data_IF_818257748294
#
_entry.id   IF_818257748294
#
_cell.length_a   1.000
_cell.length_b   1.000
_cell.length_c   1.000
_cell.angle_alpha   90.00
_cell.angle_beta   90.00
_cell.angle_gamma   90.00
#
_symmetry.space_group_name_H-M   'P 1'
#
loop_
_entity.id
_entity.type
_entity.pdbx_description
1 polymer ?
#
# COMPACT_ATOMS: atom_id res chain seq x y z
N UNK A 1 -5.41 6.85 -30.91
CA UNK A 1 -4.87 5.86 -30.04
C UNK A 1 -5.95 5.91 -28.90
N UNK A 2 -6.50 5.16 -28.35
CA UNK A 2 -7.08 4.72 -27.53
C UNK A 2 -6.54 4.79 -26.04
N UNK A 3 -6.92 5.84 -25.44
CA UNK A 3 -6.46 6.64 -24.43
C UNK A 3 -6.98 5.43 -23.47
N UNK A 4 -6.41 4.71 -22.40
CA UNK A 4 -6.65 3.72 -21.66
C UNK A 4 -7.81 4.22 -20.56
N UNK A 5 -9.04 3.98 -20.80
CA UNK A 5 -9.78 4.43 -19.34
C UNK A 5 -9.92 4.02 -18.48
N UNK A 6 -8.93 3.50 -18.28
CA UNK A 6 -8.33 2.90 -16.83
C UNK A 6 -6.98 2.87 -16.84
N UNK A 7 -5.97 3.70 -15.52
CA UNK A 7 -4.98 4.20 -15.12
C UNK A 7 -4.25 4.18 -14.12
N UNK A 8 -3.33 4.64 -13.63
CA UNK A 8 -2.81 4.68 -12.16
C UNK A 8 -2.01 6.32 -12.56
N UNK A 9 -2.29 6.90 -11.74
CA UNK A 9 -1.29 8.37 -11.00
C UNK A 9 -0.65 7.81 -10.36
N UNK A 10 0.93 7.78 -10.55
CA UNK A 10 2.09 7.61 -9.48
C UNK A 10 2.64 9.26 -9.10
N UNK A 11 3.07 9.05 -7.50
CA UNK A 11 3.20 10.56 -7.21
C UNK A 11 4.85 10.06 -5.90
N UNK A 12 5.36 10.85 -5.87
CA UNK A 12 6.37 10.39 -5.09
C UNK A 12 5.90 11.81 -4.01
N UNK A 13 5.83 11.36 -2.86
CA UNK A 13 5.16 12.10 -1.12
C UNK A 13 7.04 12.41 -0.90
N UNK A 14 6.72 13.60 -0.98
CA UNK A 14 7.82 14.63 -0.07
C UNK A 14 7.97 14.52 1.02
N UNK A 15 9.46 14.61 1.81
CA UNK A 15 9.06 14.91 2.94
C UNK A 15 9.20 12.99 3.66
N UNK A 16 9.15 13.29 5.11
CA UNK A 16 9.24 11.81 6.15
C UNK A 16 7.78 11.65 6.15
N UNK A 17 7.29 10.39 6.05
CA UNK A 17 5.80 10.03 6.53
C UNK A 17 5.81 9.15 7.30
N UNK A 18 5.20 8.97 8.66
CA UNK A 18 5.24 7.97 9.60
C UNK A 18 3.90 7.61 9.55
N UNK A 19 3.55 6.24 9.83
CA UNK A 19 1.63 5.79 10.10
C UNK A 19 2.60 4.64 11.15
N UNK A 20 1.30 4.89 12.20
CA UNK A 20 1.52 4.58 13.34
C UNK A 20 0.25 4.18 14.31
N UNK A 21 -0.03 2.92 14.55
CA UNK A 21 -1.69 2.80 15.73
C UNK A 21 -0.90 2.07 17.32
N UNK A 22 -1.51 2.89 18.24
CA UNK A 22 -1.30 2.74 19.21
C UNK A 22 0.19 3.16 20.02
N UNK A 23 1.11 4.07 19.16
CA UNK A 23 1.82 4.27 19.64
C UNK A 23 3.34 3.62 18.85
N UNK A 24 2.72 2.89 18.44
CA UNK A 24 3.50 1.62 17.59
C UNK A 24 3.74 1.99 16.19
N UNK A 25 4.89 2.30 15.56
CA UNK A 25 5.37 2.46 14.26
C UNK A 25 5.12 1.48 13.38
N UNK A 26 3.95 1.52 12.45
CA UNK A 26 3.71 0.21 11.60
C UNK A 26 4.89 0.66 10.06
N UNK A 27 5.36 2.00 10.31
CA UNK A 27 6.02 2.15 8.71
C UNK A 27 6.14 3.66 9.09
N UNK A 28 7.68 3.45 8.46
CA UNK A 28 8.57 5.47 8.33
C UNK A 28 9.05 5.47 7.31
N UNK A 29 8.88 6.49 6.38
CA UNK A 29 9.32 6.41 4.68
C UNK A 29 9.83 7.67 4.37
N UNK A 30 10.80 8.44 3.80
CA UNK A 30 11.25 9.58 3.01
C UNK A 30 10.70 8.79 1.68
N UNK A 31 10.89 7.82 1.25
CA UNK A 31 10.48 7.36 0.05
C UNK A 31 9.14 6.53 -0.29
N UNK A 32 7.68 7.45 -0.07
CA UNK A 32 6.53 7.04 -0.43
C UNK A 32 6.18 7.26 -1.19
N UNK A 33 5.23 6.29 -1.95
CA UNK A 33 4.55 6.84 -3.10
C UNK A 33 3.06 7.01 -3.10
N UNK A 34 2.52 7.92 -3.58
CA UNK A 34 0.99 8.34 -3.72
C UNK A 34 0.92 7.65 -5.14
N UNK A 35 -0.24 6.51 -5.22
CA UNK A 35 -0.49 5.88 -5.75
C UNK A 35 -2.11 6.15 -6.32
N UNK A 36 -3.02 6.96 -7.17
CA UNK A 36 -4.68 7.04 -7.17
C UNK A 36 -4.83 6.03 -8.81
N UNK A 37 -5.84 5.66 -8.52
CA UNK A 37 -6.47 5.09 -9.75
C UNK A 37 -7.57 5.88 -10.80
N UNK A 38 -7.45 5.91 -11.74
CA UNK A 38 -8.55 6.85 -12.48
C UNK A 38 -9.59 6.09 -13.44
N UNK A 39 -10.10 6.12 -13.25
CA UNK A 39 -11.17 5.82 -14.30
C UNK A 39 -11.91 6.77 -15.19
N UNK A 40 -12.28 6.53 -16.71
CA UNK A 40 -12.86 7.78 -17.64
C UNK A 40 -12.40 9.05 -17.16
N UNK A 41 -12.83 9.80 -16.22
CA UNK A 41 -11.90 11.44 -15.96
C UNK A 41 -12.81 11.31 -14.37
N UNK A 42 -12.72 9.85 -13.74
CA UNK A 42 -12.43 10.17 -11.97
C UNK A 42 -11.59 9.51 -11.19
N UNK A 43 -10.66 10.23 -10.64
CA UNK A 43 -9.82 9.98 -9.85
C UNK A 43 -10.54 9.66 -8.41
N UNK A 44 -10.38 7.94 -7.87
CA UNK A 44 -9.74 7.61 -6.75
C UNK A 44 -9.40 8.16 -5.75
N UNK A 45 -9.76 8.17 -4.47
CA UNK A 45 -8.47 7.89 -3.18
C UNK A 45 -7.57 7.37 -3.36
N UNK A 46 -5.88 7.90 -3.02
CA UNK A 46 -5.48 7.65 -3.27
C UNK A 46 -4.75 6.98 -2.41
N UNK A 47 -3.84 5.50 -2.76
CA UNK A 47 -3.25 5.07 -1.24
C UNK A 47 -1.97 4.87 -1.25
N UNK A 48 -1.20 4.78 -0.28
CA UNK A 48 -0.04 5.20 0.29
C UNK A 48 0.79 3.86 -0.04
N UNK A 49 1.58 3.43 -0.85
CA UNK A 49 2.58 2.87 -0.66
C UNK A 49 4.20 2.80 -0.05
N UNK A 50 4.44 2.46 0.83
CA UNK A 50 5.80 2.36 1.81
C UNK A 50 6.62 1.05 0.70
N UNK A 51 8.47 1.91 1.04
CA UNK A 51 9.23 0.71 0.26
C UNK A 51 9.67 -0.34 2.22
N UNK A 52 9.12 -1.97 1.24
CA UNK A 52 9.49 -2.38 2.45
C UNK A 52 10.21 -2.45 3.61
N UNK A 53 11.43 -1.88 3.32
CA UNK A 53 12.31 -1.68 4.36
C UNK A 53 12.34 -0.50 5.21
N UNK A 54 11.21 0.36 4.65
CA UNK A 54 9.89 1.13 5.53
C UNK A 54 9.44 0.79 6.41
N UNK A 55 9.10 -0.69 6.89
CA UNK A 55 7.50 -1.41 7.05
C UNK A 55 8.23 -2.29 8.50
N UNK A 56 7.59 -2.04 9.58
CA UNK A 56 8.48 -2.85 10.10
C UNK A 56 7.32 -4.45 10.43
N UNK A 57 7.72 -4.85 9.10
CA UNK A 57 7.39 -5.91 8.47
C UNK A 57 7.22 -7.14 9.93
N UNK A 58 8.13 -7.21 10.96
CA UNK A 58 7.83 -8.45 12.23
C UNK A 58 6.25 -8.36 12.92
N UNK A 59 5.72 -6.66 12.32
CA UNK A 59 4.27 -7.45 12.98
C UNK A 59 3.36 -7.53 12.19
N UNK A 60 4.09 -7.94 10.51
CA UNK A 60 2.96 -8.80 9.64
C UNK A 60 3.49 -10.17 9.13
N UNK A 61 2.30 -11.39 9.30
CA UNK A 61 2.18 -12.42 8.32
C UNK A 61 2.04 -12.23 7.44
N UNK A 62 2.19 -13.09 6.39
CA UNK A 62 2.30 -13.10 5.14
C UNK A 62 0.67 -14.05 4.90
N UNK A 63 0.20 -13.88 4.37
CA UNK A 63 -1.21 -14.66 4.24
C UNK A 63 -0.90 -15.51 2.65
N UNK A 64 -0.84 -16.63 3.09
CA UNK A 64 -0.56 -17.87 2.38
C UNK A 64 -2.01 -18.35 1.72
N UNK A 65 -1.52 -18.44 0.49
CA UNK A 65 -2.79 -18.84 -0.78
C UNK A 65 -4.00 -18.04 -1.12
N UNK A 66 -3.85 -16.69 -0.60
CA UNK A 66 -4.75 -15.57 -1.02
C UNK A 66 -4.38 -14.92 -1.58
N UNK A 67 -5.19 -14.47 -2.24
CA UNK A 67 -4.48 -13.53 -3.76
C UNK A 67 -5.32 -12.36 -4.74
N UNK A 68 -5.61 -11.51 -4.80
CA UNK A 68 -6.33 -10.29 -5.58
C UNK A 68 -5.90 -10.26 -6.92
N UNK A 69 -6.63 -10.30 -8.11
CA UNK A 69 -5.83 -10.15 -9.30
C UNK A 69 -6.94 -8.66 -9.41
N UNK A 70 -5.72 -7.79 -9.85
CA UNK A 70 -6.08 -6.82 -10.55
C UNK A 70 -5.68 -6.64 -12.11
N UNK A 71 -6.77 -6.07 -12.82
CA UNK A 71 -6.35 -6.28 -14.72
C UNK A 71 -5.49 -5.31 -15.09
N UNK A 72 -5.05 -4.56 -14.25
CA UNK A 72 -4.08 -3.43 -13.98
C UNK A 72 -3.03 -3.11 -13.51
N UNK A 73 -3.32 -3.37 -12.16
CA UNK A 73 -2.34 -3.66 -11.56
C UNK A 73 -1.16 -5.38 -10.88
N UNK A 74 -1.69 -6.40 -11.50
CA UNK A 74 -1.24 -7.76 -10.94
C UNK A 74 -2.01 -8.03 -10.07
N UNK A 75 -1.03 -9.55 -9.58
CA UNK A 75 -1.28 -10.04 -8.23
C UNK A 75 -1.22 -9.24 -7.06
N UNK A 76 -2.39 -9.38 -6.21
CA UNK A 76 -2.07 -8.78 -4.78
C UNK A 76 -1.26 -10.07 -3.40
N UNK A 77 -0.72 -9.64 -2.82
CA UNK A 77 -0.22 -10.41 -1.78
C UNK A 77 -0.45 -9.83 -0.58
N UNK A 78 -1.06 -10.31 0.28
CA UNK A 78 -1.66 -9.80 1.83
C UNK A 78 -0.97 -9.72 2.73
N UNK A 79 -1.29 -9.19 4.11
CA UNK A 79 -0.53 -9.35 5.32
C UNK A 79 -1.84 -9.12 6.21
N UNK A 80 -1.45 -10.13 6.97
CA UNK A 80 -2.16 -9.80 8.77
C UNK A 80 -1.60 -9.42 9.06
N UNK A 81 -1.90 -7.71 10.51
CA UNK A 81 -1.21 -7.72 10.86
C UNK A 81 -1.40 -8.14 12.47
N UNK A 82 -0.72 -8.24 13.15
CA UNK A 82 -0.63 -8.33 14.67
C UNK A 82 0.16 -7.56 15.42
N UNK A 83 -0.57 -6.92 16.17
CA UNK A 83 0.03 -5.72 17.14
C UNK A 83 -0.83 -5.43 18.50
N UNK A 84 -0.03 -5.49 19.84
CA UNK A 84 -0.85 -5.44 21.20
C UNK A 84 -1.69 -6.54 21.24
N UNK A 85 -1.50 -7.70 20.60
CA UNK A 85 -2.41 -8.71 21.27
C UNK A 85 -3.75 -9.08 20.30
N UNK A 86 -3.92 -8.26 19.44
CA UNK A 86 -4.89 -7.44 18.05
C UNK A 86 -4.46 -8.26 17.18
N UNK A 87 -5.53 -8.98 16.25
CA UNK A 87 -5.26 -9.70 14.93
C UNK A 87 -6.38 -9.11 13.85
N UNK A 88 -5.05 -8.09 13.00
CA UNK A 88 -6.04 -7.32 11.40
C UNK A 88 -5.82 -7.97 10.43
N UNK A 89 -6.64 -8.99 10.21
CA UNK A 89 -6.78 -9.89 8.73
C UNK A 89 -6.44 -8.76 7.89
N UNK A 90 -5.31 -9.49 6.69
CA UNK A 90 -5.64 -8.61 5.41
C UNK A 90 -5.54 -7.14 5.71
N UNK A 91 -4.14 -6.55 6.40
CA UNK A 91 -4.35 -5.20 7.17
C UNK A 91 -3.52 -4.76 5.79
N UNK A 92 -2.67 -5.27 5.01
CA UNK A 92 -1.85 -4.76 4.31
C UNK A 92 -1.69 -6.02 2.77
N UNK A 93 -1.05 -5.25 1.96
CA UNK A 93 -1.45 -5.84 0.87
C UNK A 93 0.35 -5.07 -0.04
N UNK A 94 0.93 -5.76 -0.85
CA UNK A 94 2.24 -5.65 -1.82
C UNK A 94 1.75 -6.43 -3.36
N UNK A 95 2.18 -5.45 -4.25
CA UNK A 95 2.42 -6.14 -5.13
C UNK A 95 4.00 -6.71 -5.76
N UNK A 96 4.01 -7.67 -5.36
CA UNK A 96 5.44 -8.23 -5.35
C UNK A 96 5.60 -8.82 -6.78
N UNK A 97 4.62 -9.24 -8.42
CA UNK A 97 4.85 -8.84 -9.59
C UNK A 97 3.89 -7.90 -10.09
N UNK A 98 4.04 -6.58 -10.28
CA UNK A 98 2.82 -5.45 -10.44
C UNK A 98 3.40 -5.58 -12.41
N UNK A 99 2.29 -5.22 -12.94
CA UNK A 99 2.53 -4.63 -14.40
C UNK A 99 3.34 -3.21 -14.42
N UNK A 100 3.77 -3.40 -15.77
CA UNK A 100 4.94 -2.53 -15.89
C UNK A 100 4.58 -0.99 -16.06
N UNK A 101 3.28 -0.49 -15.73
CA UNK A 101 3.13 0.78 -15.79
C UNK A 101 3.23 1.30 -14.05
N UNK A 102 3.09 0.01 -13.39
CA UNK A 102 3.13 0.37 -11.86
C UNK A 102 4.05 -0.30 -11.21
N UNK A 103 5.36 -0.90 -12.13
CA UNK A 103 6.99 -1.06 -11.68
C UNK A 103 7.22 -0.49 -10.45
N UNK A 104 6.84 0.78 -10.50
CA UNK A 104 7.64 1.57 -9.38
C UNK A 104 7.22 1.29 -8.20
N UNK A 105 6.40 0.42 -7.80
CA UNK A 105 5.95 -0.18 -6.30
C UNK A 105 5.87 -1.35 -6.28
N UNK A 106 6.47 -2.11 -6.81
CA UNK A 106 7.13 -3.50 -6.55
C UNK A 106 7.37 -3.74 -5.53
N UNK A 107 7.07 -4.79 -4.74
CA UNK A 107 7.04 -4.84 -3.21
C UNK A 107 6.99 -4.04 -2.38
N UNK A 108 6.28 -2.74 -2.66
CA UNK A 108 6.07 -1.66 -1.53
C UNK A 108 4.72 -2.75 -1.03
N UNK A 109 4.33 -1.68 0.33
CA UNK A 109 3.59 -2.11 1.27
C UNK A 109 2.74 -1.17 1.39
N UNK A 110 1.33 -1.13 1.22
CA UNK A 110 0.41 -0.13 1.49
C UNK A 110 -0.60 -1.10 2.54
N UNK A 111 -1.40 -0.03 3.04
CA UNK A 111 -2.39 -0.13 4.14
C UNK A 111 -3.61 -0.22 4.05
N UNK A 112 -4.57 -1.15 4.15
CA UNK A 112 -5.92 -0.81 4.39
C UNK A 112 -6.43 -0.21 5.52
N UNK A 113 -6.56 1.41 5.44
CA UNK A 113 -6.71 2.18 6.42
C UNK A 113 -8.56 2.13 6.95
N UNK A 114 -8.90 1.30 6.18
CA UNK A 114 -10.69 0.75 6.74
C UNK A 114 -10.83 -0.22 7.82
N UNK A 115 -9.69 -1.13 7.77
CA UNK A 115 -10.04 -1.94 8.83
C UNK A 115 -9.32 -1.53 10.22
N UNK A 116 -8.38 -0.35 10.38
CA UNK A 116 -8.03 -0.07 11.32
C UNK A 116 -7.62 1.56 11.65
N UNK A 117 -7.49 2.03 12.36
CA UNK A 117 -7.37 3.55 12.43
C UNK A 117 -5.83 3.97 12.98
N UNK A 118 -5.08 4.02 12.13
CA UNK A 118 -3.64 4.69 12.21
C UNK A 118 -3.65 6.08 12.63
N UNK A 119 -2.95 6.85 13.06
CA UNK A 119 -2.31 8.15 12.75
C UNK A 119 -1.17 7.62 11.67
N UNK A 120 -1.25 9.13 10.81
CA UNK A 120 -0.08 9.54 9.88
C UNK A 120 0.19 10.89 9.98
N UNK A 121 1.60 10.78 10.10
CA UNK A 121 2.24 12.17 10.43
C UNK A 121 3.11 12.53 8.84
N UNK A 122 2.86 13.77 8.61
CA UNK A 122 4.04 13.76 7.66
C UNK A 122 4.93 15.12 8.40
N UNK A 123 6.14 15.01 7.60
CA UNK A 123 7.08 16.11 8.44
C UNK A 123 7.66 16.31 7.03
#
# INVERSE_FOLDING_TARGET
MSESIHYTVLKDINGRVTVTLNSIVLAESGAVISLSEVYKNKEYPSVMYFPRAGVNMALFSKVEGFHTSCPIKGSASYYTLEVDGEEVENAAWSYENPLQENAKIKGYIAFDLTKFNPSITRK
#
